data_IF_224733207558
#
_entry.id   IF_224733207558
#
_cell.length_a   1.000
_cell.length_b   1.000
_cell.length_c   1.000
_cell.angle_alpha   90.00
_cell.angle_beta   90.00
_cell.angle_gamma   90.00
#
_symmetry.space_group_name_H-M   'P 1'
#
loop_
_entity.id
_entity.type
_entity.pdbx_description
1 polymer ?
#
# COMPACT_ATOMS: atom_id res chain seq x y z
N UNK A 1 -42.30 23.62 55.23
CA UNK A 1 -41.99 22.66 54.36
C UNK A 1 -41.05 23.01 53.41
N UNK A 2 -39.74 23.35 52.96
CA UNK A 2 -39.60 23.77 51.02
C UNK A 2 -38.71 22.65 51.06
N UNK A 3 -39.24 22.07 49.62
CA UNK A 3 -38.77 21.19 48.66
C UNK A 3 -37.80 21.66 47.99
N UNK A 4 -36.19 21.18 48.43
CA UNK A 4 -35.24 21.62 47.30
C UNK A 4 -35.26 20.10 46.21
N UNK A 5 -35.20 20.84 45.09
CA UNK A 5 -35.10 19.84 43.75
C UNK A 5 -33.67 19.92 43.32
N UNK A 6 -32.76 19.27 43.52
CA UNK A 6 -31.34 19.14 43.12
C UNK A 6 -31.26 18.92 41.25
N UNK A 7 -31.10 20.12 40.23
CA UNK A 7 -30.74 19.36 38.88
C UNK A 7 -29.75 18.66 38.91
N UNK A 8 -29.58 18.00 38.58
CA UNK A 8 -28.46 16.91 37.49
C UNK A 8 -28.13 17.85 36.29
N UNK A 9 -27.15 18.10 36.10
CA UNK A 9 -26.79 18.39 34.48
C UNK A 9 -26.27 17.59 33.84
N UNK A 10 -26.40 16.71 33.33
CA UNK A 10 -25.58 16.05 32.60
C UNK A 10 -25.22 16.32 31.19
N UNK A 11 -23.72 16.94 31.23
CA UNK A 11 -23.13 17.25 29.96
C UNK A 11 -23.21 15.61 29.28
N UNK A 12 -23.34 15.53 28.27
CA UNK A 12 -23.37 14.53 27.14
C UNK A 12 -22.10 15.26 26.11
N UNK A 13 -21.08 14.47 26.56
CA UNK A 13 -20.02 15.14 25.33
C UNK A 13 -20.32 14.10 24.46
N UNK A 14 -21.13 14.57 23.15
CA UNK A 14 -20.99 13.76 22.49
C UNK A 14 -19.00 13.81 21.64
N UNK A 15 -19.20 12.74 21.44
CA UNK A 15 -17.50 12.83 20.65
C UNK A 15 -17.99 13.14 19.14
N UNK A 16 -17.37 14.19 18.98
CA UNK A 16 -16.86 14.47 17.84
C UNK A 16 -16.68 13.88 16.83
N UNK A 17 -16.67 12.22 16.30
CA UNK A 17 -16.06 11.29 15.64
C UNK A 17 -15.60 12.23 14.52
N UNK A 18 -14.51 12.49 14.14
CA UNK A 18 -14.22 13.62 13.24
C UNK A 18 -13.75 12.41 12.24
N UNK A 19 -14.51 12.11 11.08
CA UNK A 19 -14.53 10.80 10.26
C UNK A 19 -13.29 11.87 9.36
N UNK A 20 -11.79 10.76 9.63
CA UNK A 20 -10.99 11.40 8.65
C UNK A 20 -10.68 11.18 7.74
N UNK A 21 -10.48 11.81 6.80
CA UNK A 21 -11.24 11.89 5.16
C UNK A 21 -10.36 10.74 4.97
N UNK A 22 -10.70 9.95 3.95
CA UNK A 22 -10.05 8.88 3.48
C UNK A 22 -8.93 9.10 2.78
N UNK A 23 -7.81 8.82 2.70
CA UNK A 23 -6.36 9.11 2.32
C UNK A 23 -6.04 9.56 0.68
N UNK A 24 -5.57 10.90 0.46
CA UNK A 24 -4.97 11.03 -0.81
C UNK A 24 -4.81 10.34 -1.40
N UNK A 25 -4.22 9.26 -1.28
CA UNK A 25 -3.80 7.72 -2.08
C UNK A 25 -4.91 7.26 -2.42
N UNK A 26 -5.91 7.65 -2.21
CA UNK A 26 -7.42 6.35 -2.37
C UNK A 26 -8.19 7.88 -3.93
N UNK A 27 -7.71 9.05 -3.64
CA UNK A 27 -8.56 10.16 -4.01
C UNK A 27 -7.92 10.78 -5.40
N UNK A 28 -6.68 10.65 -5.58
CA UNK A 28 -5.83 11.23 -6.35
C UNK A 28 -5.22 10.42 -7.02
N UNK A 29 -5.20 10.80 -8.41
CA UNK A 29 -4.75 9.92 -9.77
C UNK A 29 -2.93 9.99 -9.61
N UNK A 30 -2.18 10.45 -9.06
CA UNK A 30 -0.60 10.33 -9.01
C UNK A 30 -0.75 10.15 -7.37
N UNK A 31 0.14 9.86 -7.10
CA UNK A 31 0.70 9.80 -5.61
C UNK A 31 2.51 9.32 -5.51
N UNK A 32 2.87 9.74 -4.52
CA UNK A 32 4.37 9.70 -3.97
C UNK A 32 5.08 9.09 -2.22
N UNK A 33 5.86 8.62 -2.10
CA UNK A 33 6.30 8.05 -1.59
C UNK A 33 5.88 8.52 -0.20
N UNK A 34 5.75 10.21 0.24
CA UNK A 34 4.73 10.78 1.47
C UNK A 34 3.44 9.81 1.29
N UNK A 35 2.77 9.99 0.43
CA UNK A 35 0.87 10.01 0.19
C UNK A 35 1.01 8.58 0.80
N UNK A 36 1.75 7.60 0.10
CA UNK A 36 1.60 6.28 0.54
C UNK A 36 1.72 6.26 2.31
N UNK A 37 2.97 6.77 2.62
CA UNK A 37 3.02 6.93 3.94
C UNK A 37 2.21 7.17 5.06
N UNK A 38 1.51 8.10 4.83
CA UNK A 38 0.27 9.38 5.29
C UNK A 38 -1.07 8.21 5.41
N UNK A 39 -1.04 7.42 4.15
CA UNK A 39 -1.89 6.88 4.37
C UNK A 39 -2.34 5.53 5.06
N UNK A 40 -0.88 4.80 4.69
CA UNK A 40 -0.69 3.47 6.05
C UNK A 40 -0.72 4.34 7.71
N UNK A 41 -0.01 5.18 8.03
CA UNK A 41 -0.26 6.05 9.31
C UNK A 41 -1.63 6.39 9.66
N UNK A 42 -2.90 6.94 8.81
CA UNK A 42 -4.19 6.90 8.67
C UNK A 42 -4.19 5.82 9.35
N UNK A 43 -4.54 4.76 8.59
CA UNK A 43 -4.58 3.00 9.15
C UNK A 43 -4.31 2.67 10.60
N UNK A 44 -3.07 3.00 10.87
CA UNK A 44 -2.06 2.69 11.89
C UNK A 44 -3.09 3.43 12.71
N UNK A 45 -3.69 4.77 12.56
CA UNK A 45 -3.92 5.50 14.10
C UNK A 45 -5.28 4.97 14.10
N UNK A 46 -6.29 4.48 13.22
CA UNK A 46 -7.20 4.09 12.95
C UNK A 46 -7.51 2.82 14.21
N UNK A 47 -6.30 1.86 13.78
CA UNK A 47 -6.68 0.67 14.80
C UNK A 47 -7.16 -0.24 13.63
N UNK A 48 -7.07 -1.53 14.10
CA UNK A 48 -7.34 -3.03 13.11
C UNK A 48 -8.62 -2.97 12.51
N UNK A 49 -9.60 -3.24 13.69
CA UNK A 49 -10.92 -3.09 13.01
C UNK A 49 -11.56 -1.83 11.96
N UNK A 50 -11.02 -0.75 12.31
CA UNK A 50 -11.76 0.52 11.43
C UNK A 50 -10.71 0.50 10.99
N UNK A 51 -9.33 0.30 10.62
CA UNK A 51 -8.77 0.09 9.08
C UNK A 51 -9.10 -1.15 8.27
N UNK A 52 -9.30 -1.80 8.29
CA UNK A 52 -10.13 -3.11 7.83
C UNK A 52 -11.66 -2.86 7.35
N UNK A 53 -12.47 -2.24 7.97
CA UNK A 53 -13.96 -1.65 7.91
C UNK A 53 -13.60 -0.99 6.82
N UNK A 54 -12.62 0.19 6.95
CA UNK A 54 -12.69 1.59 5.85
C UNK A 54 -11.84 0.94 4.34
N UNK A 55 -11.03 0.14 4.60
CA UNK A 55 -10.32 -0.57 3.55
C UNK A 55 -11.18 -1.54 2.37
N UNK A 56 -12.04 -2.07 2.88
CA UNK A 56 -13.24 -3.04 2.34
C UNK A 56 -14.04 -2.21 1.51
N UNK A 57 -14.06 -0.88 2.17
CA UNK A 57 -15.27 0.18 1.78
C UNK A 57 -14.82 0.68 0.41
N UNK A 58 -13.86 0.84 0.97
CA UNK A 58 -12.74 1.30 -0.79
C UNK A 58 -12.24 1.11 -1.76
N UNK A 59 -11.95 -0.55 -1.70
CA UNK A 59 -12.27 -1.26 -2.55
C UNK A 59 -13.47 -2.74 -2.75
N UNK A 60 -14.75 -2.29 -2.91
CA UNK A 60 -15.90 -2.92 -3.15
C UNK A 60 -15.59 -3.82 -3.92
N UNK A 61 -16.28 -5.35 -3.25
CA UNK A 61 -16.30 -6.46 -4.67
C UNK A 61 -16.53 -5.86 -5.65
N UNK A 62 -16.20 -6.55 -6.79
CA UNK A 62 -16.03 -6.39 -8.31
C UNK A 62 -15.71 -4.91 -9.48
N UNK A 63 -15.02 -4.34 -8.65
CA UNK A 63 -14.55 -3.42 -9.34
C UNK A 63 -13.00 -3.31 -9.70
N UNK A 64 -12.68 -4.15 -10.41
CA UNK A 64 -11.43 -4.47 -11.52
C UNK A 64 -11.66 -3.90 -12.25
N UNK A 65 -12.77 -3.65 -13.32
CA UNK A 65 -13.50 -2.49 -14.23
C UNK A 65 -12.47 -1.77 -13.89
N UNK A 66 -11.84 -1.07 -14.80
CA UNK A 66 -11.99 0.31 -14.92
C UNK A 66 -13.11 0.90 -15.00
N UNK A 67 -13.04 1.67 -13.71
CA UNK A 67 -14.46 2.66 -12.93
C UNK A 67 -13.89 3.42 -13.94
N UNK A 68 -15.19 3.96 -14.86
CA UNK A 68 -15.13 4.76 -15.91
C UNK A 68 -14.92 5.92 -15.37
N UNK A 69 -15.29 6.17 -14.17
CA UNK A 69 -15.24 7.28 -13.69
C UNK A 69 -14.24 7.50 -13.18
N UNK A 70 -13.51 6.70 -12.56
CA UNK A 70 -11.97 6.63 -11.75
C UNK A 70 -11.06 6.90 -12.31
N UNK A 71 -10.47 8.30 -13.08
CA UNK A 71 -9.25 8.96 -13.94
C UNK A 71 -8.29 8.12 -14.01
N UNK A 72 -8.37 6.62 -14.41
CA UNK A 72 -7.49 6.04 -14.54
C UNK A 72 -5.81 5.27 -13.81
N UNK A 73 -6.67 4.71 -12.32
CA UNK A 73 -5.99 4.37 -11.40
C UNK A 73 -6.73 3.33 -10.63
N UNK A 74 -6.10 1.69 -9.91
CA UNK A 74 -7.04 1.19 -9.13
C UNK A 74 -7.28 1.29 -7.75
N UNK A 75 -8.21 1.33 -7.21
CA UNK A 75 -8.40 1.18 -5.43
C UNK A 75 -8.37 0.29 -5.24
N UNK A 76 -8.24 -0.68 -5.63
CA UNK A 76 -8.16 -2.38 -5.55
C UNK A 76 -6.13 -2.75 -5.36
N UNK A 77 -5.99 -2.29 -6.02
CA UNK A 77 -4.35 -2.19 -6.09
C UNK A 77 -3.70 -0.96 -4.88
N UNK A 78 -4.28 -0.33 -4.58
CA UNK A 78 -3.50 0.98 -3.62
C UNK A 78 -4.05 -0.07 -2.09
N UNK A 79 -5.12 -0.17 -1.95
CA UNK A 79 -5.28 -1.30 -0.95
C UNK A 79 -4.40 -2.30 -0.67
N UNK A 80 -4.49 -3.05 -1.65
CA UNK A 80 -3.17 -3.95 -1.76
C UNK A 80 -1.74 -3.47 -1.58
N UNK A 81 -1.34 -2.58 -1.89
CA UNK A 81 0.02 -1.87 -1.22
C UNK A 81 -0.01 -1.38 -0.21
N UNK A 82 -1.49 -0.70 0.64
CA UNK A 82 -1.25 -0.67 1.76
C UNK A 82 -1.65 -1.34 2.94
N UNK A 83 -2.06 -2.70 2.37
CA UNK A 83 -2.21 -4.39 3.00
C UNK A 83 -0.45 -4.54 3.32
N UNK A 84 -0.22 -4.32 2.16
CA UNK A 84 1.77 -5.10 2.38
C UNK A 84 2.41 -4.59 3.70
N UNK A 85 2.12 -2.92 3.45
CA UNK A 85 2.89 -1.90 4.47
C UNK A 85 2.36 -2.20 6.42
N UNK A 86 1.08 -2.10 6.26
CA UNK A 86 0.35 -2.26 7.12
C UNK A 86 -0.11 -3.29 7.93
N UNK A 87 0.12 -4.54 7.34
CA UNK A 87 0.05 -6.42 7.48
C UNK A 87 1.84 -6.61 7.95
N UNK A 88 2.57 -6.70 9.15
CA UNK A 88 3.76 -7.18 9.37
C UNK A 88 3.86 -9.24 9.39
N UNK A 89 4.43 -9.81 8.98
CA UNK A 89 4.46 -11.42 8.57
C UNK A 89 4.46 -11.64 10.07
N UNK A 90 3.53 -12.49 10.64
CA UNK A 90 3.86 -13.64 12.10
C UNK A 90 4.53 -14.24 11.90
N UNK A 91 5.67 -14.46 11.15
CA UNK A 91 7.01 -15.72 11.04
C UNK A 91 8.00 -15.24 10.24
N UNK A 92 8.92 -15.76 10.14
CA UNK A 92 9.97 -15.54 9.12
C UNK A 92 9.88 -15.15 7.69
N UNK A 93 8.78 -15.94 7.24
CA UNK A 93 8.07 -15.71 6.07
C UNK A 93 7.28 -14.79 5.83
N UNK A 94 7.74 -13.53 4.39
CA UNK A 94 7.11 -13.05 4.06
C UNK A 94 5.75 -12.92 3.65
N UNK A 95 4.58 -12.19 3.65
CA UNK A 95 3.43 -12.48 3.71
C UNK A 95 3.39 -12.63 1.39
N UNK A 96 2.65 -13.34 1.01
CA UNK A 96 1.78 -13.88 -0.41
C UNK A 96 1.60 -12.26 -0.85
N UNK A 97 2.46 -11.72 -2.33
CA UNK A 97 1.64 -10.79 -2.95
C UNK A 97 0.28 -11.03 -3.21
N UNK A 98 -0.50 -9.83 -3.16
CA UNK A 98 -2.02 -9.90 -3.75
C UNK A 98 -1.92 -10.61 -4.77
N UNK A 99 -3.35 -11.42 -5.17
CA UNK A 99 -2.60 -12.43 -6.38
C UNK A 99 -3.91 -11.54 -7.54
N UNK A 100 -4.14 -10.19 -7.68
CA UNK A 100 -4.50 -9.61 -8.69
C UNK A 100 -4.10 -9.95 -9.87
N UNK A 101 -2.89 -10.47 -10.37
CA UNK A 101 -2.41 -10.78 -12.07
C UNK A 101 -0.63 -10.99 -11.82
N UNK A 102 0.43 -10.64 -12.94
CA UNK A 102 0.98 -10.47 -13.40
C UNK A 102 1.47 -8.51 -13.54
N UNK A 103 2.18 -8.12 -12.83
CA UNK A 103 3.30 -6.73 -12.99
C UNK A 103 4.10 -6.86 -14.15
N UNK A 104 4.13 -5.95 -15.11
CA UNK A 104 5.76 -5.68 -15.87
C UNK A 104 7.04 -5.86 -15.15
N UNK A 105 6.74 -6.26 -14.45
CA UNK A 105 8.55 -7.02 -12.93
C UNK A 105 9.09 -8.34 -13.16
N UNK A 106 10.11 -8.22 -13.61
CA UNK A 106 11.05 -9.82 -13.45
C UNK A 106 10.66 -10.32 -12.39
N UNK A 107 9.82 -11.33 -12.00
CA UNK A 107 9.35 -12.07 -10.73
C UNK A 107 10.78 -13.34 -10.53
N UNK A 108 10.55 -13.42 -11.79
CA UNK A 108 11.96 -14.96 -10.95
C UNK A 108 12.68 -14.61 -10.84
N UNK A 109 13.75 -13.16 -10.97
CA UNK A 109 14.25 -12.45 -10.18
C UNK A 109 14.23 -11.57 -9.28
N UNK A 110 12.73 -11.25 -8.59
CA UNK A 110 12.44 -10.56 -7.29
C UNK A 110 11.94 -11.54 -5.81
N UNK A 111 12.19 -12.58 -5.84
CA UNK A 111 11.83 -13.72 -4.74
C UNK A 111 11.26 -12.45 -3.74
N UNK A 112 10.62 -13.32 -2.98
CA UNK A 112 10.16 -12.32 -1.51
C UNK A 112 11.25 -12.75 -0.39
N UNK A 113 11.82 -13.36 -0.52
CA UNK A 113 13.34 -13.35 0.16
C UNK A 113 13.86 -11.86 0.47
N UNK A 114 13.94 -11.45 -0.80
CA UNK A 114 14.95 -10.54 -1.26
C UNK A 114 13.98 -8.79 -1.31
N UNK A 115 12.63 -9.25 -1.56
CA UNK A 115 11.76 -8.22 -1.69
C UNK A 115 10.23 -8.59 -1.25
N UNK A 116 10.32 -8.20 0.42
CA UNK A 116 9.56 -9.32 0.86
C UNK A 116 8.46 -8.20 1.09
N UNK A 117 8.24 -6.85 0.52
CA UNK A 117 7.25 -6.19 0.17
C UNK A 117 6.35 -6.26 -1.01
N UNK A 118 6.88 -6.62 -2.14
CA UNK A 118 6.51 -6.91 -3.53
C UNK A 118 4.78 -6.67 -3.50
N UNK A 119 4.47 -6.10 -4.68
CA UNK A 119 5.04 -4.98 -5.35
C UNK A 119 5.93 -3.44 -4.77
N UNK A 120 5.52 -3.76 -3.41
CA UNK A 120 6.36 -2.07 -2.99
C UNK A 120 7.87 -2.78 -2.67
N UNK A 121 8.93 -1.79 -2.69
CA UNK A 121 10.34 -1.70 -1.87
C UNK A 121 10.36 -0.66 -0.94
N UNK A 122 11.07 -1.34 -0.34
CA UNK A 122 11.14 -0.22 1.16
C UNK A 122 13.04 -0.01 1.15
N UNK A 123 13.05 1.24 1.20
CA UNK A 123 14.84 1.39 1.33
C UNK A 123 14.79 3.12 2.37
N UNK A 124 15.75 2.89 3.29
CA UNK A 124 15.78 4.01 4.40
C UNK A 124 14.45 4.23 4.77
N UNK A 125 14.00 5.71 4.49
CA UNK A 125 12.29 5.77 5.60
C UNK A 125 10.95 6.08 4.53
N UNK A 126 11.34 5.25 3.12
CA UNK A 126 10.45 5.66 2.27
C UNK A 126 10.31 4.58 1.94
N UNK A 127 9.00 4.23 1.33
CA UNK A 127 8.26 3.28 0.47
C UNK A 127 7.65 3.66 -0.92
N UNK A 128 8.33 2.72 -2.06
CA UNK A 128 8.03 3.02 -3.24
C UNK A 128 7.22 1.67 -4.08
N UNK A 129 6.27 1.96 -4.65
CA UNK A 129 5.56 1.32 -5.50
C UNK A 129 6.40 0.72 -6.68
N UNK A 130 7.01 -0.29 -7.16
CA UNK A 130 7.87 -0.90 -7.97
C UNK A 130 7.11 -0.77 -9.60
N UNK A 131 5.66 -1.35 -9.52
CA UNK A 131 4.82 -1.05 -10.79
C UNK A 131 3.54 -1.03 -10.28
N UNK A 132 2.34 -0.62 -11.59
CA UNK A 132 0.82 -0.97 -11.29
C UNK A 132 0.41 -1.11 -12.28
N UNK A 133 -0.74 -1.58 -12.45
CA UNK A 133 -1.70 -2.03 -13.72
C UNK A 133 -1.45 -3.62 -13.77
N UNK A 134 -2.12 -4.34 -12.98
CA UNK A 134 -2.05 -6.13 -13.08
C UNK A 134 -2.57 -6.36 -14.06
N UNK A 135 -2.14 -7.51 -15.23
CA UNK A 135 -2.68 -7.64 -15.83
C UNK A 135 -2.72 -9.31 -16.05
N UNK A 136 -4.03 -9.69 -16.51
CA UNK A 136 -3.88 -10.92 -15.97
C UNK A 136 -4.96 -11.95 -17.09
N UNK A 137 -5.22 -12.96 -17.36
CA UNK A 137 -5.90 -13.77 -18.24
C UNK A 137 -7.56 -14.80 -17.50
N UNK A 138 -7.09 -14.53 -16.30
CA UNK A 138 -8.22 -14.85 -15.39
C UNK A 138 -9.06 -14.27 -14.45
N UNK A 139 -9.19 -14.67 -12.51
CA UNK A 139 -10.02 -13.89 -12.14
C UNK A 139 -9.13 -13.44 -10.93
N UNK A 140 -9.35 -12.16 -11.07
CA UNK A 140 -7.85 -11.67 -10.14
C UNK A 140 -8.70 -11.90 -8.75
N UNK A 141 -7.79 -11.86 -7.78
CA UNK A 141 -8.24 -11.99 -6.21
C UNK A 141 -8.75 -10.60 -5.65
N UNK A 142 -9.98 -11.05 -5.18
CA UNK A 142 -11.02 -9.80 -4.77
C UNK A 142 -9.91 -9.17 -3.84
N UNK A 143 -10.33 -7.76 -3.66
CA UNK A 143 -9.53 -6.80 -2.61
C UNK A 143 -9.69 -7.58 -0.99
N UNK A 144 -10.92 -7.72 -0.83
CA UNK A 144 -11.30 -8.08 0.56
C UNK A 144 -10.24 -9.51 0.73
N UNK A 145 -10.51 -10.70 0.07
CA UNK A 145 -10.04 -11.63 0.52
C UNK A 145 -8.48 -11.63 0.98
N UNK A 146 -7.51 -10.43 -0.32
CA UNK A 146 -6.24 -10.22 0.08
C UNK A 146 -6.11 -9.74 1.69
N UNK A 147 -7.02 -9.03 2.04
CA UNK A 147 -7.01 -7.88 3.48
C UNK A 147 -7.33 -8.80 4.55
N UNK A 148 -8.26 -9.95 4.26
CA UNK A 148 -8.55 -11.14 5.07
C UNK A 148 -7.33 -11.72 5.19
N UNK A 149 -6.73 -11.93 4.23
CA UNK A 149 -5.45 -12.87 3.89
C UNK A 149 -4.19 -12.35 5.38
N UNK A 150 -3.99 -11.12 5.32
CA UNK A 150 -3.06 -10.89 5.72
C UNK A 150 -3.69 -9.97 7.11
N UNK A 151 -5.08 -10.55 7.56
CA UNK A 151 -5.44 -10.47 8.65
C UNK A 151 -5.16 -11.82 9.33
N UNK A 152 -5.19 -12.48 8.89
CA UNK A 152 -4.99 -14.05 9.05
C UNK A 152 -3.56 -14.64 9.23
N UNK A 153 -3.01 -14.01 8.64
CA UNK A 153 -1.33 -13.99 8.45
C UNK A 153 0.07 -13.56 8.63
N UNK A 154 -0.69 -12.02 9.01
CA UNK A 154 0.25 -10.82 9.51
C UNK A 154 -0.38 -10.26 10.62
N UNK A 155 0.05 -9.53 11.66
CA UNK A 155 0.14 -9.20 12.99
C UNK A 155 0.17 -7.46 12.13
N UNK A 156 -1.13 -7.14 12.78
CA UNK A 156 -1.20 -5.47 12.11
C UNK A 156 -0.42 -4.52 13.29
N UNK A 157 0.41 -3.60 12.12
CA UNK A 157 1.47 -2.66 12.72
C UNK A 157 0.47 -1.57 13.69
N UNK A 158 1.24 -1.36 14.53
CA UNK A 158 0.71 -0.51 15.90
C UNK A 158 1.86 1.14 15.84
N UNK A 159 2.65 1.05 15.18
CA UNK A 159 3.56 1.99 14.96
C UNK A 159 3.63 2.82 13.87
N UNK A 160 3.68 4.07 13.65
CA UNK A 160 3.42 4.87 12.91
C UNK A 160 4.92 4.38 11.89
N UNK A 161 4.78 4.64 10.07
CA UNK A 161 5.87 4.46 9.60
C UNK A 161 6.78 5.91 9.46
N UNK A 162 7.83 6.03 9.16
CA UNK A 162 8.43 7.56 8.60
C UNK A 162 7.60 8.13 7.43
N UNK A 163 7.13 9.41 7.87
CA UNK A 163 6.91 9.62 6.45
C UNK A 163 8.31 10.89 5.77
N UNK A 164 8.43 10.80 4.43
CA UNK A 164 9.82 10.62 3.97
C UNK A 164 9.63 12.48 3.58
N UNK A 165 10.58 13.09 3.66
CA UNK A 165 10.55 14.43 2.71
C UNK A 165 11.16 14.35 1.50
N UNK A 166 11.03 15.35 0.85
CA UNK A 166 11.21 14.65 -0.31
C UNK A 166 13.02 14.86 -0.81
N UNK A 167 13.59 15.63 0.07
CA UNK A 167 15.51 15.06 -0.05
C UNK A 167 15.69 13.79 0.43
N UNK A 168 14.64 13.41 2.01
CA UNK A 168 14.87 11.67 2.15
C UNK A 168 14.50 10.64 1.03
N UNK A 169 13.34 11.05 0.46
CA UNK A 169 12.54 10.30 -0.94
C UNK A 169 13.68 10.28 -1.71
N UNK A 170 14.28 10.83 -2.14
CA UNK A 170 15.27 10.96 -3.25
C UNK A 170 16.74 10.44 -3.00
N UNK A 171 16.82 10.81 -1.63
CA UNK A 171 18.02 9.84 -0.91
C UNK A 171 17.84 8.15 -1.26
N UNK A 172 16.47 7.63 -0.97
CA UNK A 172 16.52 6.49 -0.57
C UNK A 172 16.09 5.96 -1.74
N UNK A 173 16.00 6.63 -2.39
CA UNK A 173 15.21 5.96 -3.64
C UNK A 173 16.49 5.72 -4.28
N UNK A 174 18.12 6.51 -4.47
CA UNK A 174 18.75 5.85 -4.81
C UNK A 174 19.97 5.04 -4.15
N UNK A 175 19.63 4.99 -2.52
CA UNK A 175 20.15 4.04 -2.03
C UNK A 175 19.23 2.36 -2.76
N UNK A 176 18.19 2.30 -2.87
CA UNK A 176 17.33 1.06 -3.34
C UNK A 176 17.82 1.21 -4.62
N UNK A 177 18.48 2.07 -5.31
CA UNK A 177 19.31 1.42 -7.23
C UNK A 177 20.11 0.92 -6.98
N UNK A 178 20.92 1.46 -5.69
CA UNK A 178 22.53 1.31 -5.39
C UNK A 178 22.33 -0.61 -4.43
N UNK A 179 21.34 -1.18 -4.32
CA UNK A 179 21.01 -2.29 -3.19
C UNK A 179 21.56 -3.36 -4.35
N UNK A 180 22.60 -4.43 -3.23
CA UNK A 180 22.14 -5.69 -3.99
C UNK A 180 21.64 -5.77 -4.56
N UNK A 181 20.05 -5.98 -3.86
CA UNK A 181 18.99 -7.05 -4.49
C UNK A 181 18.52 -6.40 -5.78
N UNK A 182 18.40 -5.17 -5.65
CA UNK A 182 18.11 -4.28 -7.30
C UNK A 182 18.79 -4.78 -8.01
N UNK A 183 20.11 -4.67 -7.76
CA UNK A 183 21.74 -4.80 -9.18
C UNK A 183 21.22 -6.57 -9.42
N UNK A 184 20.74 -7.25 -8.68
CA UNK A 184 20.36 -8.46 -9.06
C UNK A 184 19.57 -8.84 -10.17
N UNK A 185 18.28 -7.55 -9.93
CA UNK A 185 17.41 -7.86 -10.79
C UNK A 185 18.05 -8.27 -12.76
N UNK A 186 17.52 -9.18 -13.06
CA UNK A 186 17.19 -9.60 -14.60
C UNK A 186 16.40 -9.08 -15.35
N UNK A 187 16.84 -7.78 -15.91
CA UNK A 187 15.62 -7.39 -16.64
C UNK A 187 15.45 -7.73 -18.61
N UNK A 188 16.14 -8.91 -18.73
CA UNK A 188 16.02 -9.55 -19.64
C UNK A 188 16.29 -10.94 -19.42
N UNK A 189 15.48 -12.17 -19.39
CA UNK A 189 15.81 -13.15 -18.97
C UNK A 189 15.03 -14.33 -19.96
N UNK A 190 15.07 -15.59 -20.52
CA UNK A 190 14.77 -16.58 -21.21
C UNK A 190 14.72 -17.42 -20.74
N UNK A 191 13.96 -19.00 -20.13
CA UNK A 191 14.37 -20.34 -20.01
C UNK A 191 13.25 -21.00 -20.57
N UNK A 192 12.89 -22.38 -20.11
CA UNK A 192 12.03 -23.10 -20.27
C UNK A 192 10.42 -22.58 -20.21
N UNK A 193 9.79 -22.60 -21.50
CA UNK A 193 8.72 -21.82 -21.21
C UNK A 193 8.29 -20.32 -20.55
N UNK A 194 9.05 -19.57 -20.72
CA UNK A 194 9.58 -18.40 -20.73
C UNK A 194 10.47 -17.24 -21.16
N UNK A 195 10.33 -16.23 -21.45
CA UNK A 195 11.19 -15.03 -22.19
C UNK A 195 10.62 -13.77 -21.74
N UNK A 196 11.10 -13.01 -21.68
CA UNK A 196 10.54 -11.21 -20.91
C UNK A 196 11.89 -10.22 -21.59
N UNK A 197 11.85 -8.88 -21.69
CA UNK A 197 12.51 -7.86 -22.30
C UNK A 197 11.57 -6.62 -21.09
N UNK A 198 12.13 -6.80 -19.81
CA UNK A 198 11.42 -5.04 -19.32
C UNK A 198 12.49 -4.39 -18.87
N UNK A 199 11.87 -3.15 -19.24
CA UNK A 199 12.55 -1.32 -19.25
C UNK A 199 12.78 -1.55 -17.65
N UNK A 200 14.14 -1.61 -17.28
CA UNK A 200 14.31 -0.97 -15.90
C UNK A 200 14.60 0.49 -15.99
N UNK A 201 14.68 1.14 -17.32
CA UNK A 201 15.22 2.61 -17.02
C UNK A 201 13.14 2.86 -16.98
N UNK A 202 11.95 2.72 -17.30
CA UNK A 202 10.93 2.81 -16.63
C UNK A 202 10.11 2.68 -15.98
N UNK A 203 10.74 1.58 -14.88
CA UNK A 203 10.68 1.45 -13.84
C UNK A 203 11.47 2.39 -12.68
N UNK A 204 12.10 2.60 -13.49
CA UNK A 204 13.03 3.33 -12.64
C UNK A 204 12.77 4.76 -12.43
N UNK A 205 12.51 4.81 -13.84
CA UNK A 205 11.93 6.40 -13.70
C UNK A 205 10.37 6.54 -13.06
N UNK A 206 9.62 5.46 -12.68
CA UNK A 206 8.60 5.63 -12.15
C UNK A 206 8.74 5.94 -10.72
N UNK A 207 9.26 4.97 -10.41
CA UNK A 207 10.02 5.59 -8.59
C UNK A 207 10.97 6.52 -8.45
N UNK A 208 11.50 7.29 -9.35
CA UNK A 208 12.00 8.63 -8.67
C UNK A 208 11.09 9.30 -8.95
N UNK A 209 9.86 9.33 -9.84
CA UNK A 209 8.83 10.37 -9.79
C UNK A 209 7.95 10.39 -8.55
N UNK A 210 7.72 9.55 -7.63
CA UNK A 210 7.47 9.02 -6.61
C UNK A 210 8.19 9.75 -5.45
N UNK A 211 9.27 10.59 -5.92
CA UNK A 211 9.89 10.98 -4.21
C UNK A 211 10.28 12.53 -4.54
N UNK A 212 10.38 12.35 -6.24
CA UNK A 212 10.30 14.09 -7.14
C UNK A 212 9.26 14.98 -7.16
N UNK A 213 7.95 14.07 -6.95
CA UNK A 213 6.87 14.58 -6.85
C UNK A 213 6.36 15.06 -5.51
N UNK A 214 7.16 14.82 -4.40
CA UNK A 214 6.55 15.75 -3.49
C UNK A 214 7.15 16.89 -3.04
N UNK A 215 6.06 17.55 -2.83
CA UNK A 215 6.01 19.15 -2.07
C UNK A 215 6.59 19.58 -1.27
#
# INVERSE_FOLDING_TARGET
MMKSTLLILLISMTPTIAFAEIPLLFRQRTFTATTLAEAVNHYVSLGEEAAVRELTDIAPNHDFKRDELAEGFSRPERVGWVCRILFQPKREQPLRPPLYGALSLPHKTMPLSSWPLYPIAASGNSFFVLDEGYSLAGRAEEPRHYLEYCRAEGVFRKTSVPIPTRAEAQKDVLMLRRSPEWRAIKWKDRGEGFSYTISEEWIWKSIQNQADAIK
#
